data_IF_079629439479
#
_entry.id   IF_079629439479
#
_cell.length_a   1.000
_cell.length_b   1.000
_cell.length_c   1.000
_cell.angle_alpha   90.00
_cell.angle_beta   90.00
_cell.angle_gamma   90.00
#
_symmetry.space_group_name_H-M   'P 1'
#
loop_
_entity.id
_entity.type
_entity.pdbx_description
1 polymer ?
#
# COMPACT_ATOMS: atom_id res chain seq x y z
N UNK A 1 2.26 -6.45 -17.29
CA UNK A 1 1.89 -5.52 -15.73
C UNK A 1 2.97 -5.99 -15.42
N UNK A 2 3.82 -5.16 -14.34
CA UNK A 2 5.27 -5.57 -13.50
C UNK A 2 3.98 -6.25 -12.35
N UNK A 3 4.18 -7.84 -11.83
CA UNK A 3 3.93 -8.26 -10.94
C UNK A 3 4.77 -7.38 -9.74
N UNK A 4 3.94 -6.91 -8.36
CA UNK A 4 4.64 -6.77 -7.17
C UNK A 4 5.55 -7.94 -6.37
N UNK A 5 5.67 -8.74 -6.95
CA UNK A 5 6.92 -9.85 -6.82
C UNK A 5 7.51 -9.73 -7.62
N UNK A 6 7.93 -8.89 -8.63
CA UNK A 6 9.20 -8.46 -9.37
C UNK A 6 9.56 -6.98 -9.03
N UNK A 7 9.40 -6.63 -7.90
CA UNK A 7 9.77 -5.45 -7.38
C UNK A 7 11.13 -5.61 -6.66
N UNK A 8 12.33 -5.22 -6.47
CA UNK A 8 13.49 -5.22 -5.66
C UNK A 8 12.71 -5.68 -4.58
N UNK A 9 14.20 -6.34 -4.16
CA UNK A 9 13.49 -7.27 -2.33
C UNK A 9 14.57 -6.61 -1.83
N UNK A 10 15.80 -5.94 -1.67
CA UNK A 10 17.21 -5.76 -1.78
C UNK A 10 16.95 -4.13 -0.49
N UNK A 11 16.07 -3.82 -1.05
CA UNK A 11 15.48 -2.11 -0.63
C UNK A 11 14.02 -1.71 -0.20
N UNK A 12 14.32 -0.76 0.57
CA UNK A 12 13.02 -0.25 0.70
C UNK A 12 11.95 0.49 -0.17
N UNK A 13 10.93 0.08 -0.68
CA UNK A 13 10.31 0.79 -1.64
C UNK A 13 8.86 1.40 -1.45
N UNK A 14 9.31 2.44 -2.51
CA UNK A 14 8.37 3.90 -2.38
C UNK A 14 6.86 3.40 -2.90
N UNK A 15 6.10 3.09 -2.43
CA UNK A 15 4.57 3.31 -2.86
C UNK A 15 3.83 4.32 -2.77
N UNK A 16 3.95 5.01 -3.73
CA UNK A 16 3.48 6.52 -3.45
C UNK A 16 2.02 7.24 -3.44
N UNK A 17 1.52 7.19 -2.60
CA UNK A 17 0.24 7.71 -2.26
C UNK A 17 -0.11 9.07 -3.29
N UNK A 18 -0.72 8.89 -4.09
CA UNK A 18 -1.43 9.79 -4.82
C UNK A 18 -2.64 10.95 -4.31
N UNK A 19 -2.98 10.28 -3.54
CA UNK A 19 -4.13 11.28 -2.71
C UNK A 19 -3.12 12.51 -1.98
N UNK A 20 -1.76 12.49 -1.59
CA UNK A 20 -0.95 14.20 -1.55
C UNK A 20 -0.70 14.50 -2.49
N UNK A 21 -1.11 14.25 -4.20
CA UNK A 21 -1.56 14.90 -5.09
C UNK A 21 -1.94 16.31 -5.39
N UNK A 22 -1.90 17.52 -6.24
CA UNK A 22 -2.84 18.02 -6.65
C UNK A 22 -3.63 16.81 -7.15
N UNK A 23 -5.12 16.93 -6.94
CA UNK A 23 -6.11 16.31 -7.29
C UNK A 23 -6.65 17.08 -8.95
N UNK A 24 -6.43 17.75 -8.80
CA UNK A 24 -7.03 18.35 -10.19
C UNK A 24 -6.09 18.42 -11.58
N UNK A 25 -4.61 17.95 -10.98
CA UNK A 25 -3.65 17.58 -12.30
C UNK A 25 -3.02 16.79 -11.86
N UNK A 26 -3.33 15.51 -11.79
CA UNK A 26 -2.82 13.70 -11.23
C UNK A 26 -2.01 13.11 -12.41
N UNK A 27 -2.39 13.80 -13.98
CA UNK A 27 -1.42 13.36 -14.90
C UNK A 27 0.08 13.86 -14.95
N UNK A 28 0.49 15.45 -14.46
CA UNK A 28 1.48 15.60 -14.51
C UNK A 28 2.29 15.47 -13.40
N UNK A 29 1.79 15.37 -12.24
CA UNK A 29 2.31 14.35 -10.68
C UNK A 29 2.46 12.94 -11.20
N UNK A 30 1.35 12.20 -12.26
CA UNK A 30 2.37 10.80 -11.85
C UNK A 30 3.15 10.63 -13.29
N UNK A 31 3.06 11.98 -14.41
CA UNK A 31 4.46 11.61 -15.10
C UNK A 31 6.07 11.89 -14.15
N UNK A 32 5.92 13.14 -13.61
CA UNK A 32 6.92 13.41 -12.94
C UNK A 32 7.36 12.36 -11.57
N UNK A 33 6.40 11.93 -11.09
CA UNK A 33 6.84 10.39 -10.59
C UNK A 33 6.99 9.31 -10.83
N UNK A 34 6.95 9.27 -11.80
CA UNK A 34 6.71 7.68 -12.53
C UNK A 34 8.85 7.36 -13.14
N UNK A 35 9.61 7.79 -13.33
CA UNK A 35 11.12 8.05 -12.73
C UNK A 35 11.33 7.10 -11.64
N UNK A 36 11.20 7.60 -10.28
CA UNK A 36 11.28 7.27 -9.03
C UNK A 36 10.41 6.38 -8.41
N UNK A 37 8.72 6.66 -8.32
CA UNK A 37 8.01 5.46 -7.57
C UNK A 37 8.34 3.52 -7.95
N UNK A 38 8.38 2.94 -7.14
CA UNK A 38 8.55 1.55 -7.15
C UNK A 38 7.01 0.78 -7.47
N UNK A 39 5.44 2.13 -6.41
CA UNK A 39 4.43 2.04 -7.32
C UNK A 39 3.56 2.92 -6.97
N UNK A 40 2.55 3.66 -7.32
CA UNK A 40 1.39 4.29 -7.21
C UNK A 40 0.35 3.79 -6.23
N UNK A 41 0.89 4.33 -5.16
CA UNK A 41 -0.86 3.94 -3.95
C UNK A 41 -1.85 4.83 -4.49
N UNK A 42 -2.93 4.55 -4.31
CA UNK A 42 -4.39 4.97 -4.88
C UNK A 42 -5.06 4.54 -3.59
N UNK A 43 -5.38 5.49 -2.84
CA UNK A 43 -6.53 5.21 -1.56
C UNK A 43 -7.92 5.50 -2.18
N UNK A 44 -8.61 4.45 -2.50
CA UNK A 44 -9.68 4.73 -3.13
C UNK A 44 -11.12 4.53 -1.48
N UNK A 45 -12.11 4.98 -1.68
CA UNK A 45 -12.69 5.07 -0.55
C UNK A 45 -14.20 5.05 -0.88
N UNK A 46 -15.61 4.69 -0.05
CA UNK A 46 -16.77 4.34 -0.63
C UNK A 46 -17.45 5.71 0.35
N UNK A 47 -16.77 6.32 1.52
CA UNK A 47 -17.88 6.76 2.48
C UNK A 47 -18.19 6.13 3.58
N UNK A 48 -18.27 4.82 3.23
CA UNK A 48 -18.90 3.93 4.22
C UNK A 48 -17.99 3.54 5.08
N UNK A 49 -16.86 2.94 4.50
CA UNK A 49 -16.05 2.08 5.43
C UNK A 49 -14.84 2.77 6.20
N UNK A 50 -15.39 4.07 5.68
CA UNK A 50 -14.46 5.42 5.91
C UNK A 50 -15.02 6.49 6.05
N UNK A 51 -15.25 7.52 6.47
CA UNK A 51 -15.73 8.92 6.35
C UNK A 51 -15.20 9.65 5.12
N UNK A 52 -14.42 9.20 4.07
CA UNK A 52 -14.21 10.07 3.07
C UNK A 52 -14.38 9.35 1.68
N UNK A 53 -14.70 9.93 0.39
CA UNK A 53 -14.60 9.71 -0.88
C UNK A 53 -13.54 9.67 -1.53
N UNK A 54 -12.75 8.78 -2.15
CA UNK A 54 -11.82 8.82 -2.40
C UNK A 54 -11.97 8.52 -3.95
N UNK A 55 -10.44 8.13 -4.60
CA UNK A 55 -10.07 7.32 -5.75
C UNK A 55 -11.37 6.71 -6.23
N UNK A 56 -11.31 6.91 -7.21
CA UNK A 56 -12.93 5.50 -8.17
C UNK A 56 -12.60 5.09 -9.87
N UNK A 57 -13.14 4.30 -10.02
CA UNK A 57 -12.42 3.46 -11.08
C UNK A 57 -12.21 4.16 -12.36
N UNK A 58 -12.97 5.23 -12.71
CA UNK A 58 -12.86 6.20 -14.30
C UNK A 58 -11.61 6.62 -13.87
N UNK A 59 -11.50 7.32 -12.81
CA UNK A 59 -10.17 8.07 -12.78
C UNK A 59 -9.08 7.52 -12.68
N UNK A 60 -8.58 6.10 -12.06
CA UNK A 60 -7.63 5.48 -12.41
C UNK A 60 -7.61 4.93 -13.82
N UNK A 61 -8.53 4.59 -14.26
CA UNK A 61 -8.43 4.25 -15.90
C UNK A 61 -7.81 5.74 -16.55
N UNK A 62 -8.35 6.80 -16.30
CA UNK A 62 -7.92 8.40 -17.15
C UNK A 62 -6.60 8.34 -17.08
N UNK A 63 -5.85 7.95 -15.61
CA UNK A 63 -4.56 8.53 -15.26
C UNK A 63 -3.65 7.27 -15.63
N UNK A 64 -4.29 5.82 -16.01
CA UNK A 64 -3.32 5.02 -16.37
C UNK A 64 -2.20 4.90 -17.43
N UNK A 65 -2.53 5.72 -18.86
CA UNK A 65 -1.86 5.29 -19.75
C UNK A 65 -0.84 6.49 -19.46
N UNK A 66 -0.56 7.37 -18.89
CA UNK A 66 0.03 8.12 -18.23
C UNK A 66 1.50 7.38 -17.63
N UNK A 67 1.35 6.16 -17.41
CA UNK A 67 2.78 5.97 -16.80
C UNK A 67 2.58 3.85 -17.19
N UNK A 68 3.95 3.22 -17.23
CA UNK A 68 4.15 2.11 -16.41
C UNK A 68 4.25 1.45 -15.24
N UNK A 69 4.32 2.12 -14.34
CA UNK A 69 4.62 1.92 -12.87
C UNK A 69 3.62 1.47 -12.24
N UNK A 70 3.72 0.23 -11.52
CA UNK A 70 2.52 -0.75 -11.21
C UNK A 70 1.11 0.43 -10.29
N UNK A 71 -0.08 0.26 -10.10
CA UNK A 71 -1.16 0.58 -9.47
C UNK A 71 -1.38 -0.17 -8.43
N UNK A 72 -1.50 0.10 -7.00
CA UNK A 72 -1.69 -0.20 -5.63
C UNK A 72 -2.76 0.31 -5.34
N UNK A 73 -4.02 -0.46 -5.71
CA UNK A 73 -5.14 -0.07 -4.99
C UNK A 73 -5.85 -0.08 -4.01
N UNK A 74 -5.41 0.61 -2.72
CA UNK A 74 -5.86 0.08 -1.52
C UNK A 74 -7.52 1.09 -1.50
N UNK A 75 -8.38 -0.71 -1.40
CA UNK A 75 -9.70 -0.08 -1.59
C UNK A 75 -9.72 -0.31 0.09
N UNK A 76 -10.78 0.72 0.52
CA UNK A 76 -11.57 1.25 1.77
C UNK A 76 -13.28 1.21 1.40
N UNK A 77 -13.81 0.19 1.65
CA UNK A 77 -14.83 0.27 1.36
C UNK A 77 -15.49 -0.93 1.91
N UNK A 78 -16.88 -0.83 2.40
CA UNK A 78 -17.86 -2.09 2.85
C UNK A 78 -18.38 -3.30 2.62
N UNK A 79 -18.23 -3.31 0.91
CA UNK A 79 -18.49 -4.41 0.51
C UNK A 79 -17.32 -4.48 -1.07
N UNK A 80 -16.09 -4.89 -0.73
CA UNK A 80 -15.02 -4.35 -1.45
C UNK A 80 -15.26 -5.59 -2.66
N UNK A 81 -15.94 -6.86 -2.41
CA UNK A 81 -16.42 -7.65 -3.47
C UNK A 81 -17.00 -7.35 -4.71
N UNK A 82 -17.61 -6.21 -4.54
CA UNK A 82 -18.63 -5.72 -5.27
C UNK A 82 -17.93 -4.72 -6.10
N UNK A 83 -17.03 -3.93 -5.75
CA UNK A 83 -16.01 -2.98 -6.58
C UNK A 83 -14.87 -3.16 -6.77
N UNK A 84 -14.13 -4.69 -6.44
CA UNK A 84 -13.06 -4.97 -6.67
C UNK A 84 -12.89 -4.78 -8.46
N UNK A 85 -14.21 -5.62 -9.48
CA UNK A 85 -13.87 -5.92 -10.73
C UNK A 85 -13.35 -4.92 -11.69
N UNK A 86 -14.04 -3.74 -10.74
CA UNK A 86 -13.80 -2.64 -12.07
C UNK A 86 -12.66 -1.77 -11.56
N UNK A 87 -12.42 -2.16 -10.32
CA UNK A 87 -10.86 -1.49 -10.17
C UNK A 87 -9.68 -1.90 -10.65
N UNK A 88 -9.67 -3.22 -10.84
CA UNK A 88 -9.12 -4.19 -11.86
C UNK A 88 -9.02 -3.74 -13.36
N UNK A 89 -10.54 -3.39 -13.78
CA UNK A 89 -10.60 -3.22 -14.89
C UNK A 89 -10.23 -1.93 -15.22
N UNK A 90 -9.85 -0.94 -14.45
CA UNK A 90 -9.62 0.30 -14.60
C UNK A 90 -7.74 0.20 -14.54
N UNK A 91 -7.36 -1.01 -14.55
CA UNK A 91 -6.20 -1.01 -14.51
C UNK A 91 -5.23 -1.02 -13.00
N UNK A 92 -5.73 -1.04 -11.83
CA UNK A 92 -4.87 -2.11 -10.68
C UNK A 92 -3.60 -3.11 -11.07
N UNK A 93 -3.14 -3.27 -10.58
CA UNK A 93 -2.19 -4.05 -10.63
C UNK A 93 -1.97 -5.16 -9.23
N UNK A 94 -2.39 -4.46 -8.67
CA UNK A 94 -2.45 -5.10 -6.92
C UNK A 94 -3.90 -4.62 -6.35
N UNK A 95 -4.53 -5.09 -5.62
CA UNK A 95 -5.54 -4.69 -4.24
C UNK A 95 -5.20 -5.15 -3.53
N UNK A 96 -5.65 -4.44 -2.86
CA UNK A 96 -5.84 -4.64 -1.33
C UNK A 96 -6.91 -4.29 -0.98
N UNK A 97 -7.52 -5.26 0.03
CA UNK A 97 -8.72 -4.88 1.03
C UNK A 97 -8.57 -4.91 2.16
N UNK A 98 -9.33 -4.60 3.40
CA UNK A 98 -9.38 -4.58 4.77
C UNK A 98 -9.75 -5.82 4.95
N UNK A 99 -8.58 -6.70 6.15
CA UNK A 99 -9.01 -8.32 6.64
C UNK A 99 -10.95 -7.42 7.94
N UNK A 100 -10.93 -6.40 8.14
CA UNK A 100 -11.99 -5.76 9.07
C UNK A 100 -13.67 -5.86 7.95
N UNK A 101 -13.43 -6.31 6.81
CA UNK A 101 -14.44 -6.89 5.48
C UNK A 101 -14.88 -8.24 5.84
N UNK A 102 -13.94 -8.84 6.80
CA UNK A 102 -14.80 -10.89 6.91
C UNK A 102 -14.13 -10.96 5.75
N UNK A 103 -13.99 -12.44 6.19
CA UNK A 103 -13.39 -13.30 4.99
C UNK A 103 -13.54 -13.38 4.20
N UNK A 104 -15.26 -13.47 3.90
CA UNK A 104 -16.23 -13.81 2.45
C UNK A 104 -16.00 -12.85 1.58
N UNK A 105 -15.76 -11.22 2.14
CA UNK A 105 -15.83 -10.08 1.10
C UNK A 105 -14.70 -9.80 0.58
N UNK A 106 -13.87 -10.05 1.75
CA UNK A 106 -12.12 -9.71 0.93
C UNK A 106 -11.71 -11.22 0.66
N UNK A 107 -11.99 -12.15 0.75
CA UNK A 107 -11.44 -13.34 0.40
C UNK A 107 -12.01 -13.35 -1.45
N UNK A 108 -13.52 -13.35 -1.45
CA UNK A 108 -14.11 -13.10 -2.85
C UNK A 108 -13.34 -11.72 -2.99
N UNK A 109 -13.04 -10.61 -2.99
CA UNK A 109 -12.40 -9.66 -3.94
C UNK A 109 -10.72 -10.12 -4.20
N UNK A 110 -10.06 -10.79 -3.07
CA UNK A 110 -8.70 -10.92 -3.43
C UNK A 110 -9.07 -12.52 -4.69
N UNK A 111 -9.67 -13.23 -4.94
CA UNK A 111 -9.98 -14.40 -5.77
C UNK A 111 -10.41 -13.87 -6.84
N UNK A 112 -11.11 -12.55 -6.85
CA UNK A 112 -10.91 -11.27 -8.39
C UNK A 112 -10.21 -10.53 -9.08
N UNK A 113 -8.98 -10.66 -8.14
CA UNK A 113 -7.38 -10.25 -8.68
C UNK A 113 -7.06 -10.96 -8.86
N UNK A 114 -6.92 -12.07 -8.45
CA UNK A 114 -6.27 -13.49 -8.98
C UNK A 114 -6.83 -14.17 -10.55
N UNK A 115 -8.08 -13.84 -10.66
CA UNK A 115 -8.52 -14.50 -12.06
C UNK A 115 -8.12 -13.37 -13.27
N UNK A 116 -8.18 -11.75 -12.49
CA UNK A 116 -7.47 -11.11 -13.83
C UNK A 116 -5.85 -10.94 -14.00
N UNK A 117 -5.59 -12.21 -12.74
CA UNK A 117 -3.66 -11.83 -13.22
C UNK A 117 -3.35 -10.50 -11.91
N UNK A 118 -3.75 -10.38 -11.21
CA UNK A 118 -3.45 -9.08 -10.17
C UNK A 118 -2.75 -9.86 -9.27
N UNK A 119 -2.14 -8.65 -8.43
CA UNK A 119 -1.37 -8.67 -7.03
C UNK A 119 -2.68 -8.88 -5.59
N UNK A 120 -2.91 -9.59 -5.05
CA UNK A 120 -3.50 -9.48 -3.99
C UNK A 120 -2.76 -8.88 -2.75
N UNK A 121 -3.66 -7.91 -1.64
CA UNK A 121 -3.02 -7.80 -0.37
C UNK A 121 -4.34 -7.40 0.62
N UNK A 122 -3.44 -7.43 2.03
CA UNK A 122 -4.78 -7.48 2.91
C UNK A 122 -4.13 -6.10 3.58
N UNK A 123 -5.19 -5.19 4.58
CA UNK A 123 -4.53 -4.00 5.08
C UNK A 123 -5.32 -4.18 6.47
N UNK A 124 -4.67 -3.78 7.49
CA UNK A 124 -4.95 -4.21 9.03
C UNK A 124 -5.03 -2.58 9.53
N UNK A 125 -6.28 -2.38 9.81
CA UNK A 125 -6.47 -0.87 11.09
C UNK A 125 -5.99 -0.74 12.40
N UNK A 126 -5.75 0.03 13.05
CA UNK A 126 -4.62 0.32 13.98
C UNK A 126 -5.44 -0.85 15.23
N UNK A 127 -6.51 -0.80 15.51
CA UNK A 127 -7.34 -1.39 16.59
C UNK A 127 -7.26 -3.05 16.69
N UNK A 128 -6.87 -3.30 14.95
CA UNK A 128 -7.32 -4.41 14.60
C UNK A 128 -6.00 -5.55 15.05
N UNK A 129 -6.05 -6.86 15.66
CA UNK A 129 -4.88 -7.89 16.00
C UNK A 129 -4.20 -7.77 14.71
N UNK A 130 -3.11 -7.89 14.39
CA UNK A 130 -1.97 -8.61 13.31
C UNK A 130 -2.70 -9.75 13.15
N UNK A 131 -2.54 -10.47 13.75
CA UNK A 131 -3.07 -12.07 13.48
C UNK A 131 -4.42 -12.01 12.62
N UNK A 132 -5.17 -11.18 12.47
CA UNK A 132 -6.77 -11.39 11.60
C UNK A 132 -5.95 -11.30 9.98
N UNK A 133 -4.72 -10.99 9.99
CA UNK A 133 -3.91 -11.99 8.57
C UNK A 133 -4.13 -12.95 8.44
N UNK A 134 -4.28 -14.17 9.13
CA UNK A 134 -3.73 -15.59 9.06
C UNK A 134 -4.18 -16.33 8.25
N UNK A 135 -6.08 -16.15 8.07
CA UNK A 135 -6.90 -16.66 7.03
C UNK A 135 -6.85 -16.28 5.48
N UNK A 136 -5.42 -15.04 5.15
CA UNK A 136 -5.50 -14.38 4.21
C UNK A 136 -3.49 -15.06 3.89
N UNK A 137 -3.08 -15.68 4.05
CA UNK A 137 -1.07 -15.46 3.99
C UNK A 137 -1.39 -16.54 2.80
N UNK A 138 -2.08 -17.50 2.27
CA UNK A 138 -1.55 -18.35 1.39
C UNK A 138 -2.11 -17.42 -0.06
N UNK A 139 -2.95 -16.32 0.43
CA UNK A 139 -3.58 -15.67 -1.07
C UNK A 139 -2.96 -14.31 -1.29
N UNK A 140 -2.01 -13.76 -0.40
CA UNK A 140 -1.45 -12.69 -0.55
C UNK A 140 -0.17 -12.10 -1.07
N UNK A 141 0.38 -11.29 -1.40
CA UNK A 141 1.50 -11.01 -1.75
C UNK A 141 2.08 -9.31 -0.63
N UNK A 142 1.03 -9.08 -0.06
CA UNK A 142 1.22 -7.69 0.27
C UNK A 142 0.45 -7.21 1.52
N UNK A 143 0.71 -7.53 2.68
CA UNK A 143 0.27 -7.16 4.10
C UNK A 143 0.41 -5.54 4.50
N UNK A 144 -1.12 -4.97 4.26
CA UNK A 144 -0.28 -3.24 4.73
C UNK A 144 -0.74 -2.94 6.18
N UNK A 145 -0.03 -2.19 6.96
CA UNK A 145 -0.10 -1.71 8.26
C UNK A 145 -0.34 -0.57 8.48
N UNK A 146 -1.22 -0.22 8.77
CA UNK A 146 -2.46 1.30 8.88
C UNK A 146 -1.46 1.39 10.43
N UNK A 147 -0.74 2.44 10.00
CA UNK A 147 0.27 3.41 11.18
C UNK A 147 -0.36 4.72 11.50
N UNK A 148 -1.92 4.91 10.90
CA UNK A 148 -2.75 6.39 11.12
C UNK A 148 -4.24 5.67 11.52
N UNK A 149 -5.26 6.97 11.72
CA UNK A 149 -6.50 6.29 11.43
C UNK A 149 -6.84 6.17 9.92
N UNK A 150 -7.49 5.01 9.73
CA UNK A 150 -7.67 5.22 8.14
C UNK A 150 -8.64 5.96 7.87
N UNK A 151 -8.33 7.03 6.51
CA UNK A 151 -9.07 7.55 6.07
C UNK A 151 -8.91 9.17 6.17
N UNK A 152 -7.76 9.40 6.98
CA UNK A 152 -7.92 10.46 7.58
C UNK A 152 -6.32 11.22 7.43
N UNK A 153 -6.02 12.37 7.07
CA UNK A 153 -4.86 13.09 6.93
C UNK A 153 -4.54 13.57 7.77
N UNK A 154 -2.85 13.84 7.93
CA UNK A 154 -2.25 14.50 9.00
C UNK A 154 -1.87 13.86 9.97
N UNK A 155 -2.50 13.19 10.74
CA UNK A 155 -2.27 12.49 11.41
C UNK A 155 -0.90 11.92 12.07
N UNK A 156 -0.42 12.01 13.15
CA UNK A 156 1.07 11.65 14.17
C UNK A 156 0.76 9.89 14.09
N UNK A 157 1.75 9.41 13.60
CA UNK A 157 2.23 8.09 13.70
C UNK A 157 1.49 7.21 14.88
N UNK A 158 0.89 6.45 15.28
CA UNK A 158 0.56 5.93 16.33
C UNK A 158 1.59 4.99 16.80
N UNK A 159 1.77 5.55 18.57
CA UNK A 159 2.52 4.72 18.83
C UNK A 159 3.56 3.29 18.95
N UNK A 160 1.91 2.41 18.20
CA UNK A 160 2.33 0.61 18.52
C UNK A 160 2.35 0.44 17.08
N UNK A 161 2.71 1.39 16.13
CA UNK A 161 2.56 1.09 14.66
C UNK A 161 4.03 0.27 14.39
N UNK A 162 5.58 0.89 14.65
CA UNK A 162 6.34 -0.10 15.10
C UNK A 162 6.33 -1.44 15.49
N UNK A 163 5.69 -1.82 16.34
CA UNK A 163 5.98 -3.01 17.20
C UNK A 163 4.55 -4.06 16.40
N UNK A 164 3.60 -3.40 15.97
CA UNK A 164 2.88 -3.91 14.97
C UNK A 164 3.29 -4.77 13.62
N UNK A 165 4.57 -3.83 13.29
CA UNK A 165 5.58 -4.11 12.27
C UNK A 165 6.45 -5.38 12.48
N UNK A 166 6.91 -5.03 13.69
CA UNK A 166 7.68 -6.13 14.28
C UNK A 166 6.93 -7.60 14.61
N UNK A 167 5.68 -7.51 15.18
CA UNK A 167 4.71 -8.65 15.41
C UNK A 167 4.41 -9.30 13.86
N UNK A 168 3.88 -8.46 12.42
CA UNK A 168 3.53 -9.08 10.93
C UNK A 168 4.76 -9.96 10.89
N UNK A 169 6.35 -8.98 11.21
CA UNK A 169 7.39 -9.83 10.53
C UNK A 169 7.59 -11.19 11.26
N UNK A 170 7.14 -11.07 12.22
CA UNK A 170 7.80 -12.81 13.29
C UNK A 170 6.21 -13.08 12.90
N UNK A 171 5.12 -13.10 12.51
CA UNK A 171 4.14 -13.97 11.93
C UNK A 171 4.61 -14.18 10.49
N UNK A 172 5.12 -13.74 9.72
CA UNK A 172 5.23 -14.22 8.56
C UNK A 172 6.43 -15.57 8.71
N UNK A 173 7.85 -14.66 9.64
CA UNK A 173 8.71 -16.41 9.76
C UNK A 173 8.25 -17.30 10.38
N UNK A 174 7.19 -17.22 11.49
CA UNK A 174 6.43 -18.35 11.83
C UNK A 174 5.52 -19.44 11.13
N UNK A 175 5.05 -18.33 9.99
CA UNK A 175 4.42 -19.27 8.78
C UNK A 175 5.29 -19.57 7.50
N UNK A 176 6.72 -19.34 7.73
CA UNK A 176 7.17 -19.35 6.52
C UNK A 176 6.99 -18.65 5.41
N UNK A 177 6.22 -17.67 4.99
CA UNK A 177 5.74 -16.32 4.13
C UNK A 177 6.73 -15.67 3.68
N UNK A 178 7.94 -15.80 3.26
CA UNK A 178 8.84 -15.26 2.81
C UNK A 178 8.62 -14.25 1.82
N UNK A 179 8.00 -14.81 0.90
CA UNK A 179 7.21 -13.57 -0.27
C UNK A 179 6.46 -12.70 0.24
N UNK A 180 5.61 -12.20 1.27
CA UNK A 180 4.59 -11.59 1.33
C UNK A 180 5.44 -10.33 2.06
N UNK A 181 5.30 -9.13 1.32
CA UNK A 181 5.81 -7.78 1.62
C UNK A 181 4.98 -7.19 2.91
N UNK A 182 5.45 -6.30 3.80
CA UNK A 182 4.81 -5.71 4.50
C UNK A 182 5.03 -4.17 4.16
N UNK A 183 4.02 -3.76 3.68
CA UNK A 183 3.94 -1.93 3.75
C UNK A 183 3.35 -1.44 4.69
N UNK A 184 3.92 -0.50 5.22
CA UNK A 184 3.43 0.40 6.05
C UNK A 184 3.19 1.93 5.65
N UNK A 185 1.91 2.04 6.08
CA UNK A 185 1.09 3.20 5.72
C UNK A 185 0.44 4.25 6.58
N UNK A 186 0.69 5.72 6.56
CA UNK A 186 0.27 6.93 7.29
C UNK A 186 1.15 7.08 8.11
N UNK A 187 1.20 8.48 8.11
CA UNK A 187 2.55 9.58 8.52
C UNK A 187 4.06 8.77 8.27
N UNK A 188 4.13 9.19 6.72
CA UNK A 188 5.55 8.37 6.65
C UNK A 188 6.14 10.09 6.53
N UNK A 189 7.32 9.96 7.12
CA UNK A 189 7.96 11.11 7.42
C UNK A 189 9.20 11.04 7.37
N UNK A 190 10.08 11.78 7.56
CA UNK A 190 11.64 11.47 7.18
C UNK A 190 12.44 11.09 8.59
N UNK A 191 11.59 11.24 9.87
CA UNK A 191 11.67 11.07 11.53
C UNK A 191 11.23 9.24 11.48
N UNK A 192 10.31 8.61 10.94
CA UNK A 192 9.60 7.60 10.82
C UNK A 192 9.76 6.47 9.94
N UNK A 193 10.56 6.82 8.82
CA UNK A 193 11.17 6.32 7.92
C UNK A 193 12.25 5.04 8.25
N UNK A 194 13.39 5.49 8.69
CA UNK A 194 14.38 4.37 9.17
C UNK A 194 14.11 3.36 10.32
N UNK A 195 12.97 3.98 11.69
CA UNK A 195 12.49 2.72 11.85
C UNK A 195 11.28 2.01 11.28
N UNK A 196 10.68 2.41 10.89
CA UNK A 196 9.57 1.15 10.15
C UNK A 196 10.36 0.43 9.19
N UNK A 197 11.30 0.90 8.55
CA UNK A 197 12.13 -0.23 8.25
C UNK A 197 12.72 -1.13 9.11
N UNK A 198 13.31 -0.57 10.08
CA UNK A 198 14.03 -1.75 11.63
C UNK A 198 12.90 -2.37 11.64
N UNK A 199 11.40 -2.07 12.21
CA UNK A 199 10.86 -2.59 12.15
C UNK A 199 10.34 -3.90 11.66
N UNK A 200 10.53 -3.98 10.03
CA UNK A 200 10.41 -4.97 8.87
C UNK A 200 9.47 -4.68 8.25
N UNK A 201 9.26 -3.25 7.69
CA UNK A 201 8.67 -2.59 6.33
C UNK A 201 9.61 -2.84 5.25
N UNK A 202 8.99 -3.38 4.35
CA UNK A 202 9.41 -3.86 2.71
C UNK A 202 9.39 -2.33 2.03
N UNK A 203 7.84 -1.89 2.49
CA UNK A 203 7.38 -0.85 1.19
C UNK A 203 6.95 0.26 2.57
N UNK A 204 7.10 1.50 1.87
CA UNK A 204 5.98 2.72 2.99
C UNK A 204 5.50 3.12 1.90
N UNK A 205 4.02 4.13 2.40
CA UNK A 205 3.29 4.79 1.14
C UNK A 205 3.73 6.23 1.84
N UNK A 206 4.73 6.74 0.77
CA UNK A 206 4.61 8.27 1.58
C UNK A 206 4.41 9.08 0.48
N UNK A 207 3.18 9.70 1.03
CA UNK A 207 2.84 11.33 0.55
C UNK A 207 3.49 12.40 0.12
N UNK A 208 3.12 13.50 1.17
CA UNK A 208 3.72 15.13 1.92
C UNK A 208 5.04 14.05 1.76
N UNK A 209 5.95 13.84 2.39
CA UNK A 209 7.81 13.29 2.02
C UNK A 209 7.67 13.75 0.62
N UNK A 210 7.40 12.96 -0.29
CA UNK A 210 7.63 13.42 -1.87
C UNK A 210 6.89 14.07 -2.54
N UNK A 211 5.43 15.09 -2.36
CA UNK A 211 5.32 16.03 -3.04
C UNK A 211 5.93 17.27 -2.97
N UNK A 212 6.22 17.44 -1.29
CA UNK A 212 6.95 19.25 -0.76
C UNK A 212 7.79 18.87 -0.72
N UNK A 213 8.81 17.58 -1.25
CA UNK A 213 10.56 17.38 -1.79
C UNK A 213 10.51 18.76 -2.84
N UNK A 214 11.71 19.52 -2.36
CA UNK A 214 12.49 20.39 -3.66
C UNK A 214 13.57 19.29 -4.35
N UNK A 215 13.69 18.57 -4.01
CA UNK A 215 14.86 17.18 -4.94
C UNK A 215 14.40 16.10 -4.64
N UNK A 216 13.49 15.71 -5.68
CA UNK A 216 13.14 14.48 -6.04
C UNK A 216 14.35 13.06 -6.14
N UNK A 217 15.27 13.30 -6.70
CA UNK A 217 16.32 12.65 -6.64
C UNK A 217 16.82 12.26 -5.02
N UNK A 218 17.25 13.33 -4.37
CA UNK A 218 17.74 13.09 -3.11
C UNK A 218 16.57 12.06 -2.38
N UNK A 219 15.62 12.68 -2.22
CA UNK A 219 14.93 11.97 -1.57
C UNK A 219 14.26 10.48 -1.89
N UNK A 220 14.50 10.27 -2.62
CA UNK A 220 14.38 9.07 -3.50
C UNK A 220 15.65 8.28 -3.25
N UNK A 221 16.83 8.79 -3.51
CA UNK A 221 18.06 8.04 -3.31
C UNK A 221 18.35 7.87 -1.57
N UNK A 222 17.70 8.36 -1.16
CA UNK A 222 17.89 8.60 1.01
C UNK A 222 16.65 7.79 1.07
N UNK A 223 15.43 7.26 0.49
CA UNK A 223 14.38 6.54 0.82
C UNK A 223 15.48 5.11 0.18
N UNK A 224 15.69 4.91 -0.95
CA UNK A 224 16.42 3.25 -1.47
C UNK A 224 17.71 3.03 -0.56
N UNK A 225 18.12 3.72 -0.03
CA UNK A 225 19.68 3.90 0.94
C UNK A 225 19.85 3.02 2.28
N UNK A 226 18.18 2.38 2.49
CA UNK A 226 17.48 2.01 3.26
C UNK A 226 17.38 0.54 3.17
N UNK A 227 18.72 -0.53 3.67
CA UNK A 227 18.76 -1.83 3.05
C UNK A 227 18.04 -2.24 3.82
N UNK A 228 17.60 -3.73 3.80
CA UNK A 228 17.03 -5.26 4.49
C UNK A 228 18.39 -4.70 5.43
N UNK A 229 17.49 -5.27 7.07
CA UNK A 229 18.39 -5.29 8.12
C UNK A 229 18.99 -6.82 7.44
N UNK A 230 20.21 -6.90 7.68
CA UNK A 230 20.86 -8.21 7.83
C UNK A 230 20.74 -9.00 9.09
N UNK A 231 19.38 -9.89 9.04
CA UNK A 231 19.63 -10.48 10.36
C UNK A 231 20.85 -12.04 10.58
N UNK A 232 21.39 -11.35 11.35
CA UNK A 232 22.27 -11.87 11.51
C UNK A 232 21.73 -12.98 13.00
#
# INVERSE_FOLDING_TARGET
MRAWSQLPSDRLLADVSLWSADLANLEPAVRRLSPWADSFHLDAADGHFVPSLLFFPDLIRAIRPHTAVPFHVHLMAEYPSQLATEFLDAGADLLTVHVENGEREAGAAIEQAHRRGCGAGVAVKLDTPVRAVLPYLDAVEVITLLGTEVGVKGCNLAPQAYDRLREARNLLQEHAKRGVRLVADGAIRTHTVPELRAAGADAIVPGSLVFQSADLESTFRWLRSHSVPTVT
#
